data_IF_547771854444
#
_entry.id   IF_547771854444
#
_cell.length_a   1.000
_cell.length_b   1.000
_cell.length_c   1.000
_cell.angle_alpha   90.00
_cell.angle_beta   90.00
_cell.angle_gamma   90.00
#
_symmetry.space_group_name_H-M   'P 1'
#
loop_
_entity.id
_entity.type
_entity.pdbx_description
1 polymer ?
#
# COMPACT_ATOMS: atom_id res chain seq x y z
N UNK A 1 -16.58 -8.66 -10.48
CA UNK A 1 -15.34 -9.03 -10.61
C UNK A 1 -14.17 -8.22 -9.79
N UNK A 2 -13.51 -8.76 -8.55
CA UNK A 2 -12.74 -8.21 -8.26
C UNK A 2 -11.00 -8.28 -9.09
N UNK A 3 -10.15 -7.66 -8.87
CA UNK A 3 -9.19 -7.54 -9.31
C UNK A 3 -7.82 -6.77 -8.93
N UNK A 4 -6.41 -7.15 -9.60
CA UNK A 4 -5.19 -6.47 -8.63
C UNK A 4 -4.44 -6.38 -9.79
N UNK A 5 -3.35 -5.70 -9.75
CA UNK A 5 -2.33 -5.94 -10.49
C UNK A 5 -0.98 -5.15 -9.78
N UNK A 6 -0.21 -6.10 -10.15
CA UNK A 6 1.14 -6.10 -9.27
C UNK A 6 2.38 -6.10 -10.04
N UNK A 7 2.89 -4.90 -9.95
CA UNK A 7 4.79 -4.31 -10.57
C UNK A 7 5.23 -5.30 -10.55
N UNK A 8 5.39 -5.80 -11.75
CA UNK A 8 7.48 -7.02 -12.13
C UNK A 8 8.31 -6.64 -11.35
N UNK A 9 8.80 -5.85 -11.13
CA UNK A 9 9.56 -5.32 -10.49
C UNK A 9 9.76 -5.19 -8.73
N UNK A 10 10.49 -5.49 -7.95
CA UNK A 10 10.84 -4.72 -6.68
C UNK A 10 10.72 -3.69 -5.81
N UNK A 11 9.95 -2.74 -5.15
CA UNK A 11 10.32 -1.81 -4.86
C UNK A 11 11.68 -2.23 -3.82
N UNK A 12 12.88 -1.74 -3.61
CA UNK A 12 13.74 -1.88 -2.41
C UNK A 12 13.33 -1.52 -1.27
N UNK A 13 13.68 -1.88 -0.12
CA UNK A 13 12.90 -1.44 1.23
C UNK A 13 13.85 -0.23 1.71
N UNK A 14 14.53 0.15 2.85
CA UNK A 14 15.29 1.01 3.18
C UNK A 14 15.49 2.36 2.34
N UNK A 15 15.05 3.46 2.51
CA UNK A 15 15.77 4.29 1.50
C UNK A 15 14.84 4.10 0.23
N UNK A 16 13.64 4.03 0.00
CA UNK A 16 13.34 3.71 -1.49
C UNK A 16 11.88 4.52 -0.73
N UNK A 17 11.47 5.48 -1.95
CA UNK A 17 10.14 6.09 -1.59
C UNK A 17 9.10 5.37 -3.14
N UNK A 18 8.34 5.33 -2.73
CA UNK A 18 7.12 4.79 -4.03
C UNK A 18 6.01 5.98 -3.82
N UNK A 19 5.57 6.36 -4.88
CA UNK A 19 4.69 7.69 -5.39
C UNK A 19 3.94 6.77 -6.63
N UNK A 20 2.61 6.54 -5.96
CA UNK A 20 1.33 5.88 -7.29
C UNK A 20 0.63 7.65 -7.33
N UNK A 21 0.70 7.59 -8.82
CA UNK A 21 0.12 9.30 -9.31
C UNK A 21 -1.84 8.23 -9.63
N UNK A 22 -2.92 8.49 -8.63
CA UNK A 22 -3.98 7.65 -8.69
C UNK A 22 -5.18 8.23 -8.75
N UNK A 23 -6.87 8.11 -9.25
CA UNK A 23 -7.94 8.70 -9.13
C UNK A 23 -8.59 7.65 -8.62
N UNK A 24 -9.13 7.32 -6.99
CA UNK A 24 -9.63 5.79 -6.06
C UNK A 24 -10.92 6.04 -7.30
N UNK A 25 -11.57 4.78 -6.60
CA UNK A 25 -13.18 4.36 -7.63
C UNK A 25 -14.01 4.95 -6.69
N UNK A 26 -15.33 5.96 -7.52
CA UNK A 26 -16.26 6.00 -6.62
C UNK A 26 -16.97 5.24 -5.81
N UNK A 27 -17.20 6.02 -4.67
CA UNK A 27 -17.71 5.05 -3.34
C UNK A 27 -19.38 4.51 -3.34
N UNK A 28 -19.77 5.36 -4.20
CA UNK A 28 -21.27 4.90 -4.87
C UNK A 28 -21.10 2.87 -5.30
N UNK A 29 -20.23 2.88 -6.10
CA UNK A 29 -19.68 1.45 -6.61
C UNK A 29 -19.51 0.36 -5.16
N UNK A 30 -19.41 1.15 -4.13
CA UNK A 30 -19.05 0.18 -2.46
C UNK A 30 -17.94 -0.85 -3.35
N UNK A 31 -16.93 -0.41 -4.09
CA UNK A 31 -15.31 -1.47 -4.02
C UNK A 31 -14.68 -0.63 -3.42
N UNK A 32 -13.78 -0.90 -2.68
CA UNK A 32 -12.65 -0.77 -1.96
C UNK A 32 -11.31 -0.43 -3.08
N UNK A 33 -10.51 0.94 -3.65
CA UNK A 33 -9.75 0.66 -3.95
C UNK A 33 -8.35 1.27 -3.08
N UNK A 34 -7.58 0.17 -3.89
CA UNK A 34 -6.33 0.49 -2.40
C UNK A 34 -5.01 0.50 -3.56
N UNK A 35 -4.16 1.02 -2.76
CA UNK A 35 -2.61 0.90 -3.17
C UNK A 35 -2.03 0.55 -2.07
N UNK A 36 -0.87 -0.39 -1.92
CA UNK A 36 -0.44 -1.36 -1.13
C UNK A 36 0.91 -1.66 -1.42
N UNK A 37 1.89 -2.15 -0.13
CA UNK A 37 3.06 -2.95 -0.69
C UNK A 37 2.88 -4.34 0.05
N UNK A 38 3.11 -5.22 -0.87
CA UNK A 38 3.24 -6.40 -0.40
C UNK A 38 4.51 -7.64 -0.66
N UNK A 39 4.98 -8.31 0.23
CA UNK A 39 6.13 -9.38 0.06
C UNK A 39 5.83 -9.85 -1.15
N UNK A 40 7.65 -9.45 -2.02
CA UNK A 40 7.17 -10.31 -3.21
C UNK A 40 7.90 -12.12 -3.35
N UNK A 41 7.25 -12.79 -2.07
CA UNK A 41 7.34 -13.72 -1.82
C UNK A 41 5.78 -14.23 -2.15
N UNK A 42 5.16 -13.64 -2.54
CA UNK A 42 3.42 -14.20 -2.49
C UNK A 42 3.23 -14.59 -3.61
N UNK A 43 3.64 -14.45 -4.52
CA UNK A 43 3.75 -15.23 -6.21
C UNK A 43 3.87 -16.42 -6.43
N UNK A 44 3.50 -17.66 -5.40
CA UNK A 44 4.03 -18.88 -5.23
C UNK A 44 3.82 -19.70 -4.54
N UNK A 45 3.17 -21.10 -4.20
CA UNK A 45 3.17 -22.25 -3.62
C UNK A 45 3.73 -21.91 -2.15
N UNK A 46 4.60 -21.71 -2.40
CA UNK A 46 6.35 -21.92 -1.40
C UNK A 46 6.54 -20.70 -0.38
N UNK A 47 5.96 -19.73 -0.91
CA UNK A 47 6.06 -18.47 -0.30
C UNK A 47 5.79 -18.26 1.43
N UNK A 48 5.67 -18.98 2.41
CA UNK A 48 4.88 -18.86 3.04
C UNK A 48 5.51 -19.65 4.43
N UNK A 49 6.06 -20.25 4.73
CA UNK A 49 5.90 -21.04 6.39
C UNK A 49 7.37 -20.21 7.03
N UNK A 50 7.90 -19.57 6.29
CA UNK A 50 9.37 -18.82 6.47
C UNK A 50 9.22 -16.90 6.52
N UNK A 51 8.75 -16.26 5.85
CA UNK A 51 8.15 -15.29 5.57
C UNK A 51 7.68 -14.81 6.83
N UNK A 52 7.70 -13.20 7.07
CA UNK A 52 6.83 -12.82 7.93
C UNK A 52 5.59 -11.97 7.48
N UNK A 53 5.62 -12.24 5.92
CA UNK A 53 4.88 -11.83 5.13
C UNK A 53 4.68 -10.21 5.52
N UNK A 54 5.01 -9.10 5.63
CA UNK A 54 5.15 -7.78 6.26
C UNK A 54 4.21 -7.24 4.72
N UNK A 55 3.39 -6.27 5.26
CA UNK A 55 2.16 -5.83 4.47
C UNK A 55 2.14 -4.13 4.27
N UNK A 56 2.58 -3.29 3.48
CA UNK A 56 1.82 -1.73 4.04
C UNK A 56 0.74 -1.47 3.18
N UNK A 57 -0.45 -0.54 3.94
CA UNK A 57 -1.26 -0.13 3.27
C UNK A 57 -0.84 1.08 2.92
N UNK A 58 -0.75 1.84 2.09
CA UNK A 58 -0.38 2.75 1.73
C UNK A 58 -1.87 4.08 1.44
N UNK A 59 -2.63 3.52 0.67
CA UNK A 59 -3.88 4.01 0.48
C UNK A 59 -5.27 2.99 0.63
N UNK A 60 -6.35 3.17 1.55
CA UNK A 60 -7.21 2.26 1.40
C UNK A 60 -8.58 3.25 1.26
N UNK A 61 -9.49 3.33 0.66
CA UNK A 61 -10.38 3.99 -0.01
C UNK A 61 -11.96 3.50 0.63
N UNK A 62 -12.10 3.68 2.32
CA UNK A 62 -13.07 3.02 3.01
C UNK A 62 -13.81 4.35 3.28
N UNK A 63 -13.30 5.42 2.90
CA UNK A 63 -14.23 7.23 3.08
C UNK A 63 -13.88 7.85 1.73
N UNK A 64 -14.85 8.54 1.30
CA UNK A 64 -14.45 9.43 0.14
C UNK A 64 -13.12 10.66 0.73
N UNK A 65 -13.80 11.26 2.16
CA UNK A 65 -12.83 12.02 2.65
C UNK A 65 -12.11 11.71 3.68
N UNK A 66 -11.20 10.70 3.34
CA UNK A 66 -10.29 9.97 4.28
C UNK A 66 -9.59 9.07 3.15
N UNK A 67 -8.27 8.85 3.77
CA UNK A 67 -7.07 7.87 3.35
C UNK A 67 -6.85 7.30 4.52
N UNK A 68 -7.33 5.88 4.42
CA UNK A 68 -7.13 5.00 5.58
C UNK A 68 -5.34 4.77 4.84
N UNK A 69 -4.64 3.97 6.14
CA UNK A 69 -3.19 3.52 6.01
C UNK A 69 -2.96 2.88 7.20
N UNK A 70 -1.92 1.46 6.88
CA UNK A 70 -1.81 0.98 8.25
C UNK A 70 -0.49 -0.29 7.59
N UNK A 71 0.26 -0.79 8.56
CA UNK A 71 1.19 -1.46 8.17
C UNK A 71 0.87 -3.11 8.99
N UNK A 72 0.81 -3.80 8.34
CA UNK A 72 1.04 -5.18 8.80
C UNK A 72 1.77 -6.64 8.59
N UNK A 73 2.04 -7.70 9.48
CA UNK A 73 2.31 -8.51 9.19
C UNK A 73 1.54 -9.86 9.06
N UNK A 74 1.34 -11.19 8.35
CA UNK A 74 0.46 -12.23 7.75
C UNK A 74 1.81 -13.17 8.49
N UNK A 75 2.19 -13.55 9.11
CA UNK A 75 2.87 -15.46 9.41
C UNK A 75 2.13 -15.93 8.99
N UNK A 76 2.87 -17.15 7.43
CA UNK A 76 1.98 -18.11 6.73
C UNK A 76 1.03 -17.49 5.72
N UNK A 77 0.80 -16.35 6.22
CA UNK A 77 0.08 -15.64 4.83
C UNK A 77 -1.46 -15.77 5.14
N UNK A 78 -1.58 -16.55 6.37
CA UNK A 78 -2.88 -16.15 6.69
C UNK A 78 -3.45 -15.11 8.30
N UNK A 79 -4.85 -15.39 8.50
CA UNK A 79 -5.31 -14.68 10.30
C UNK A 79 -4.24 -15.07 11.00
N UNK A 80 -3.84 -15.73 11.18
CA UNK A 80 -3.46 -17.05 12.68
C UNK A 80 -2.17 -16.10 12.81
N UNK A 81 -1.84 -15.09 13.88
CA UNK A 81 -0.49 -14.59 13.85
C UNK A 81 -0.92 -13.10 13.53
N UNK A 82 -1.97 -12.95 12.57
CA UNK A 82 -1.69 -11.30 11.87
C UNK A 82 -1.31 -10.17 13.18
N UNK A 83 -0.59 -9.65 12.87
CA UNK A 83 -0.21 -8.38 13.43
C UNK A 83 -0.46 -7.06 12.98
N UNK A 84 -1.04 -5.98 13.01
CA UNK A 84 -1.41 -4.77 12.79
C UNK A 84 -0.52 -3.35 13.78
N UNK A 85 0.19 -2.75 12.76
CA UNK A 85 1.05 -1.86 13.94
C UNK A 85 0.65 -0.46 12.97
N UNK A 86 -0.68 0.27 13.79
CA UNK A 86 -0.91 1.06 13.62
C UNK A 86 -1.68 1.47 12.12
N UNK A 87 -3.16 1.79 12.11
CA UNK A 87 -3.88 2.36 10.90
C UNK A 87 -4.33 3.41 11.72
N UNK A 88 -3.99 4.72 10.61
CA UNK A 88 -4.55 5.38 10.42
C UNK A 88 -5.16 5.97 9.46
N UNK A 89 -6.34 6.88 10.21
CA UNK A 89 -7.25 7.24 8.97
C UNK A 89 -7.29 9.10 8.73
N UNK A 90 -6.42 9.77 7.81
CA UNK A 90 -6.35 10.70 7.25
C UNK A 90 -7.51 11.43 6.77
N UNK A 91 -7.86 12.05 7.39
CA UNK A 91 -9.05 13.14 6.79
C UNK A 91 -8.84 14.20 5.20
N UNK A 92 -9.40 14.04 4.44
CA UNK A 92 -9.29 14.87 2.77
C UNK A 92 -9.96 15.97 3.35
N UNK A 93 -10.04 16.82 2.53
CA UNK A 93 -10.87 18.09 2.24
C UNK A 93 -11.62 17.62 1.10
N UNK A 94 -11.16 17.23 0.24
CA UNK A 94 -12.01 16.93 -1.33
C UNK A 94 -12.29 15.31 -1.33
N UNK A 95 -13.29 15.06 -1.87
CA UNK A 95 -13.39 13.42 -2.38
C UNK A 95 -12.35 12.83 -2.83
N UNK A 96 -11.90 11.87 -2.39
CA UNK A 96 -10.47 11.34 -3.29
C UNK A 96 -10.58 10.91 -4.53
N UNK A 97 -12.33 10.43 -5.30
CA UNK A 97 -12.65 9.88 -6.28
C UNK A 97 -12.66 11.07 -7.34
N UNK A 98 -12.77 12.69 -6.68
CA UNK A 98 -12.70 13.67 -7.87
C UNK A 98 -11.77 14.17 -8.59
N UNK A 99 -10.84 13.91 -8.26
CA UNK A 99 -9.46 13.86 -8.57
C UNK A 99 -8.20 12.97 -9.08
N UNK A 100 -7.02 13.24 -9.78
CA UNK A 100 -5.50 12.21 -9.20
C UNK A 100 -5.02 12.84 -8.49
N UNK A 101 -5.01 12.22 -7.15
CA UNK A 101 -3.76 12.14 -5.99
C UNK A 101 -3.00 11.65 -6.01
N UNK A 102 -1.90 11.84 -5.23
CA UNK A 102 -0.36 11.57 -5.37
C UNK A 102 -0.33 10.58 -3.55
N UNK A 103 -0.30 9.48 -3.84
CA UNK A 103 0.02 8.45 -3.04
C UNK A 103 1.25 8.11 -2.74
N UNK A 104 2.01 8.49 -1.59
CA UNK A 104 3.59 8.08 -1.13
C UNK A 104 3.41 7.09 0.29
N UNK A 105 4.48 6.47 -0.04
CA UNK A 105 5.12 6.03 0.77
C UNK A 105 7.02 5.79 0.86
N UNK A 106 7.28 6.23 2.18
CA UNK A 106 9.09 6.24 2.09
C UNK A 106 8.94 4.99 3.57
N UNK A 107 9.99 4.11 3.20
CA UNK A 107 10.63 3.05 3.98
C UNK A 107 11.75 3.86 5.14
N UNK A 108 11.74 3.59 5.58
CA UNK A 108 12.91 4.06 7.52
C UNK A 108 13.22 2.98 8.09
N UNK A 109 13.88 3.16 8.68
CA UNK A 109 14.27 2.15 10.01
C UNK A 109 13.70 2.50 11.24
N UNK A 110 12.63 1.63 11.44
CA UNK A 110 11.65 1.97 12.53
C UNK A 110 10.09 2.63 11.93
N UNK A 111 10.17 3.00 10.77
CA UNK A 111 9.12 3.98 10.62
C UNK A 111 8.74 3.68 8.84
N UNK A 112 7.38 3.85 8.92
CA UNK A 112 7.30 4.09 7.00
C UNK A 112 6.53 5.57 7.37
N UNK A 113 6.51 6.19 6.45
CA UNK A 113 6.38 7.36 6.04
C UNK A 113 5.26 7.32 5.07
N UNK A 114 3.72 7.81 5.60
CA UNK A 114 2.60 7.87 4.33
C UNK A 114 2.42 9.30 4.02
N UNK A 115 2.73 9.68 2.51
CA UNK A 115 1.92 10.77 2.02
C UNK A 115 0.74 10.62 1.19
N UNK A 116 0.68 12.24 1.72
CA UNK A 116 -1.20 12.40 0.67
C UNK A 116 -0.51 13.82 -0.30
N UNK A 117 -0.90 13.71 -1.36
CA UNK A 117 -0.81 15.16 -2.72
C UNK A 117 0.97 15.39 -2.21
N UNK A 118 2.16 14.67 -1.95
CA UNK A 118 3.35 15.07 -1.79
C UNK A 118 3.58 15.55 -0.42
N UNK A 119 2.82 15.84 0.66
CA UNK A 119 3.09 16.49 2.20
C UNK A 119 2.72 15.03 2.70
N UNK A 120 3.65 15.10 4.06
CA UNK A 120 3.58 14.06 5.01
C UNK A 120 2.47 14.07 5.21
N UNK A 121 1.69 13.12 5.41
CA UNK A 121 0.47 12.97 6.24
C UNK A 121 0.42 11.98 7.48
N UNK A 122 1.66 11.06 7.94
CA UNK A 122 1.18 10.25 8.77
C UNK A 122 2.71 9.64 9.07
N UNK A 123 2.89 9.12 10.20
CA UNK A 123 3.79 8.03 10.04
C UNK A 123 3.70 6.88 10.98
N UNK A 124 3.62 5.99 10.18
CA UNK A 124 3.44 4.78 11.15
C UNK A 124 4.83 3.67 11.59
N UNK A 125 4.35 3.44 12.78
CA UNK A 125 5.14 2.56 13.47
C UNK A 125 5.85 1.23 12.53
N UNK A 126 6.81 1.23 12.59
CA UNK A 126 7.20 -0.15 11.66
C UNK A 126 8.22 -1.34 12.49
N UNK A 127 7.74 -1.78 13.77
CA UNK A 127 8.71 -2.33 14.66
C UNK A 127 9.10 -3.84 14.04
N UNK A 128 8.66 -4.19 13.19
CA UNK A 128 9.08 -5.48 12.65
C UNK A 128 10.31 -5.13 11.59
N UNK A 129 11.52 -5.30 11.45
CA UNK A 129 12.43 -4.70 10.43
C UNK A 129 12.24 -5.27 8.56
N UNK A 130 11.19 -6.34 8.67
CA UNK A 130 10.63 -7.22 7.75
C UNK A 130 9.97 -5.64 6.72
N UNK A 131 8.93 -5.01 7.63
CA UNK A 131 8.14 -3.76 6.94
C UNK A 131 9.34 -3.10 6.32
N UNK A 132 10.27 -2.42 6.86
CA UNK A 132 11.08 -1.50 6.38
C UNK A 132 12.68 -2.21 5.20
N UNK A 133 12.99 -3.08 5.76
CA UNK A 133 13.61 -3.56 5.02
C UNK A 133 13.69 -4.57 3.64
N UNK A 134 12.78 -5.23 3.91
CA UNK A 134 12.22 -6.10 2.44
C UNK A 134 11.96 -5.41 1.17
N UNK A 135 12.07 -5.87 0.31
CA UNK A 135 11.75 -6.03 -1.06
C UNK A 135 10.04 -5.69 -0.96
N UNK A 136 9.33 -5.24 -1.69
CA UNK A 136 8.13 -5.12 -1.82
C UNK A 136 7.59 -4.85 -3.54
N UNK A 137 6.50 -5.78 -3.75
CA UNK A 137 5.55 -5.61 -4.78
C UNK A 137 4.46 -4.04 -4.49
N UNK A 138 4.42 -3.26 -5.49
CA UNK A 138 3.66 -2.61 -5.50
C UNK A 138 2.13 -2.83 -6.11
N UNK A 139 0.83 -3.31 -5.65
CA UNK A 139 -0.38 -3.71 -5.77
C UNK A 139 -0.91 -2.68 -5.78
N UNK A 140 -2.13 -2.61 -7.13
CA UNK A 140 -3.08 -1.76 -7.44
C UNK A 140 -4.36 -2.65 -7.14
N UNK A 141 -5.18 -2.74 -6.43
CA UNK A 141 -6.52 -3.49 -6.35
C UNK A 141 -7.91 -2.91 -6.27
N UNK A 142 -8.65 -3.63 -6.86
CA UNK A 142 -10.64 -3.48 -6.10
C UNK A 142 -10.83 -4.79 -5.52
N UNK A 143 -11.67 -4.52 -4.73
CA UNK A 143 -11.86 -5.04 -3.55
C UNK A 143 -13.06 -5.63 -2.60
N UNK A 144 -13.76 -6.34 -2.27
CA UNK A 144 -14.98 -6.22 -1.67
C UNK A 144 -15.29 -5.98 -0.92
N UNK A 145 -14.44 -5.07 0.24
CA UNK A 145 -14.38 -4.91 2.04
C UNK A 145 -15.79 -3.99 2.11
N UNK A 146 -16.64 -3.25 0.98
CA UNK A 146 -17.52 -2.71 1.67
C UNK A 146 -18.56 -3.09 1.40
N UNK A 147 -19.74 -4.45 1.17
CA UNK A 147 -20.55 -5.10 0.84
C UNK A 147 -20.68 -5.54 0.24
N UNK A 148 -22.08 -5.72 -0.51
CA UNK A 148 -22.15 -5.67 -1.90
C UNK A 148 -22.11 -4.68 -2.75
N UNK A 149 -21.46 -4.74 -3.95
CA UNK A 149 -21.16 -3.84 -5.05
C UNK A 149 -22.32 -3.11 -5.61
N UNK A 150 -22.80 -2.38 -5.74
CA UNK A 150 -23.81 -1.29 -6.29
C UNK A 150 -23.80 -1.43 -8.00
N UNK A 151 -24.64 -2.36 -8.28
CA UNK A 151 -24.43 -2.40 -9.84
C UNK A 151 -24.85 -1.52 -10.63
N UNK A 152 -25.66 -0.45 -10.38
CA UNK A 152 -25.96 0.71 -10.72
C UNK A 152 -25.43 1.87 -10.81
N UNK A 153 -24.28 1.66 -9.99
CA UNK A 153 -22.81 2.54 -10.18
C UNK A 153 -21.82 2.19 -10.88
N UNK A 154 -21.93 1.10 -11.47
CA UNK A 154 -21.22 0.34 -12.67
C UNK A 154 -21.52 0.83 -14.14
N UNK A 155 -20.32 0.75 -14.88
CA UNK A 155 -19.11 0.86 -15.03
C UNK A 155 -18.37 1.95 -14.03
N UNK A 156 -17.45 1.70 -13.38
CA UNK A 156 -16.62 2.59 -12.66
C UNK A 156 -15.27 1.78 -12.78
N UNK A 157 -14.27 2.95 -12.39
CA UNK A 157 -13.13 2.80 -12.59
C UNK A 157 -11.95 3.04 -12.00
N UNK A 158 -10.67 2.49 -11.43
CA UNK A 158 -9.86 2.92 -10.62
C UNK A 158 -8.65 3.07 -11.34
N UNK A 159 -8.38 4.92 -11.71
CA UNK A 159 -7.69 5.11 -12.59
C UNK A 159 -6.18 5.16 -12.06
N UNK A 160 -5.18 4.49 -13.06
CA UNK A 160 -3.39 5.14 -12.49
C UNK A 160 -2.98 5.90 -13.61
N UNK A 161 -2.40 6.83 -13.43
CA UNK A 161 -1.58 7.43 -14.29
C UNK A 161 -0.04 7.02 -14.32
N UNK A 162 0.88 7.12 -13.30
CA UNK A 162 1.34 5.75 -13.21
C UNK A 162 2.05 5.37 -11.55
N UNK A 163 2.83 4.69 -11.51
CA UNK A 163 3.83 4.01 -10.40
C UNK A 163 4.97 4.57 -10.77
N UNK A 164 5.84 5.43 -9.63
CA UNK A 164 7.26 5.83 -9.62
C UNK A 164 7.87 5.04 -8.51
N UNK A 165 9.28 4.57 -8.89
CA UNK A 165 10.00 4.19 -7.31
C UNK A 165 11.71 5.12 -7.59
N UNK A 166 11.77 5.65 -6.56
CA UNK A 166 12.86 6.96 -5.89
C UNK A 166 13.43 6.06 -5.07
N UNK A 167 15.38 6.29 -5.61
CA UNK A 167 15.99 5.67 -4.53
C UNK A 167 16.92 6.98 -4.01
N UNK A 168 17.18 7.14 -3.05
CA UNK A 168 18.03 7.88 -2.26
C UNK A 168 19.25 6.91 -2.31
N UNK A 169 20.27 7.83 -2.06
CA UNK A 169 21.27 7.47 -1.86
C UNK A 169 22.45 8.16 -1.30
N UNK A 170 21.71 8.46 0.36
CA UNK A 170 22.45 9.50 1.06
C UNK A 170 23.90 8.64 1.92
N UNK A 171 24.60 9.19 2.26
CA UNK A 171 25.45 8.24 3.66
C UNK A 171 24.41 7.96 4.71
N UNK A 172 25.00 6.64 4.81
CA UNK A 172 23.69 5.88 5.38
C UNK A 172 22.50 5.11 5.23
N UNK A 173 22.22 5.18 4.11
CA UNK A 173 20.99 3.97 2.87
C UNK A 173 22.51 2.95 2.22
N UNK A 174 23.07 2.17 3.17
CA UNK A 174 23.80 1.54 2.06
C UNK A 174 22.62 -0.06 2.06
N UNK A 175 23.48 -0.24 0.58
CA UNK A 175 22.21 -1.65 0.12
C UNK A 175 23.36 -2.65 0.73
N UNK A 176 22.73 -3.17 1.90
CA UNK A 176 23.10 -4.43 2.97
C UNK A 176 21.88 -5.22 2.79
N UNK A 177 21.87 -6.08 1.31
CA UNK A 177 21.39 -7.53 0.93
C UNK A 177 21.34 -7.36 -0.38
N UNK A 178 22.48 -8.04 -0.82
CA UNK A 178 23.03 -9.03 -1.73
C UNK A 178 22.91 -10.23 -1.29
N UNK A 179 22.42 -10.67 -2.21
CA UNK A 179 21.82 -12.61 -2.64
C UNK A 179 21.01 -13.07 -1.85
#
# INVERSE_FOLDING_TARGET
TFGAVESVFDTPGVCSYVEVRARALPSAARVLSAVWLQSSTLSGENALAADPNPEIDVQETFDFHAMTSATHIWPGGNDAGHRSFGGHTYPTADDVSSDYHFYGVERREGEVLIYWDRHLAWRLPAPDPSLWRMSRHVVLSLEGHLGRVQDSALPASFDIDYVRTYYRTPPGCSRTGTS
#
